data_IF_916975112584
#
_entry.id   IF_916975112584
#
_cell.length_a   1.000
_cell.length_b   1.000
_cell.length_c   1.000
_cell.angle_alpha   90.00
_cell.angle_beta   90.00
_cell.angle_gamma   90.00
#
_symmetry.space_group_name_H-M   'P 1'
#
loop_
_entity.id
_entity.type
_entity.pdbx_description
1 polymer ?
#
# COMPACT_ATOMS: atom_id res chain seq x y z
N UNK A 1 8.53 -0.13 -16.90
CA UNK A 1 8.13 -0.46 -15.71
C UNK A 1 9.47 -0.96 -14.46
N UNK A 2 9.09 -0.08 -13.71
CA UNK A 2 10.27 -0.16 -12.59
C UNK A 2 10.72 -1.74 -11.63
N UNK A 3 9.57 -2.60 -11.67
CA UNK A 3 9.45 -3.75 -10.91
C UNK A 3 8.83 -4.76 -11.96
N UNK A 4 9.55 -5.76 -12.06
CA UNK A 4 8.82 -7.03 -12.31
C UNK A 4 7.58 -7.39 -11.65
N UNK A 5 6.30 -7.84 -12.63
CA UNK A 5 5.12 -8.44 -11.47
C UNK A 5 5.08 -9.23 -10.28
N UNK A 6 5.70 -9.79 -10.35
CA UNK A 6 6.30 -11.52 -9.75
C UNK A 6 6.97 -10.59 -8.41
N UNK A 7 7.80 -9.74 -8.92
CA UNK A 7 8.77 -8.77 -7.28
C UNK A 7 7.76 -7.81 -6.60
N UNK A 8 6.69 -7.21 -6.95
CA UNK A 8 5.29 -6.62 -6.80
C UNK A 8 4.12 -7.21 -5.87
N UNK A 9 4.30 -8.45 -6.40
CA UNK A 9 3.69 -9.82 -5.52
C UNK A 9 4.80 -10.06 -3.93
N UNK A 10 5.61 -10.46 -4.41
CA UNK A 10 6.74 -10.61 -3.17
C UNK A 10 6.74 -9.41 -2.43
N UNK A 11 6.90 -8.18 -2.30
CA UNK A 11 6.23 -7.18 -1.97
C UNK A 11 5.41 -7.02 -1.02
N UNK A 12 4.23 -6.99 -1.73
CA UNK A 12 2.59 -7.36 -1.56
C UNK A 12 3.04 -8.50 -0.34
N UNK A 13 3.39 -9.68 -0.24
CA UNK A 13 3.62 -10.77 0.73
C UNK A 13 3.92 -9.89 1.96
N UNK A 14 5.01 -9.49 2.13
CA UNK A 14 5.72 -8.76 2.54
C UNK A 14 5.02 -7.58 3.76
N UNK A 15 4.52 -6.72 3.12
CA UNK A 15 3.46 -5.53 3.30
C UNK A 15 2.17 -6.58 3.88
N UNK A 16 1.61 -7.42 3.45
CA UNK A 16 0.61 -8.09 4.05
C UNK A 16 0.44 -9.50 4.21
N UNK A 17 0.66 -9.94 5.70
CA UNK A 17 0.22 -11.15 6.15
C UNK A 17 -0.63 -12.18 5.49
N UNK A 18 -1.60 -11.51 5.56
CA UNK A 18 -2.75 -12.46 4.14
C UNK A 18 -2.30 -13.29 3.21
N UNK A 19 -1.25 -12.84 2.17
CA UNK A 19 -1.04 -13.24 1.25
C UNK A 19 0.38 -14.35 1.72
N UNK A 20 0.63 -14.56 2.54
CA UNK A 20 1.97 -15.72 3.17
C UNK A 20 0.75 -17.07 3.75
N UNK A 21 -0.58 -16.85 3.35
CA UNK A 21 -1.50 -17.80 3.99
C UNK A 21 -1.71 -18.76 2.46
N UNK A 22 -2.01 -20.36 2.80
CA UNK A 22 -1.33 -21.37 1.85
C UNK A 22 -2.18 -20.98 0.63
N UNK A 23 -3.41 -20.54 0.40
CA UNK A 23 -4.15 -20.52 -0.83
C UNK A 23 -3.68 -19.65 -1.75
N UNK A 24 -2.34 -18.66 -0.82
CA UNK A 24 -1.65 -17.57 -2.07
C UNK A 24 -0.50 -18.23 -2.47
N UNK A 25 0.52 -19.05 -2.39
CA UNK A 25 1.66 -19.81 -2.90
C UNK A 25 1.52 -20.27 -4.56
N UNK A 26 0.22 -20.31 -4.91
CA UNK A 26 -0.26 -20.73 -6.48
C UNK A 26 0.82 -19.43 -7.05
N UNK A 27 0.32 -18.27 -6.32
CA UNK A 27 1.02 -17.16 -7.54
C UNK A 27 2.62 -16.80 -7.61
N UNK A 28 3.47 -17.64 -6.69
CA UNK A 28 4.87 -17.90 -6.60
C UNK A 28 4.93 -18.56 -8.16
N UNK A 29 4.68 -19.77 -8.24
CA UNK A 29 4.80 -19.95 -8.99
C UNK A 29 4.45 -19.73 -10.46
N UNK A 30 3.91 -18.85 -10.75
CA UNK A 30 2.90 -18.64 -11.97
C UNK A 30 3.51 -17.05 -12.48
N UNK A 31 3.57 -17.14 -13.61
CA UNK A 31 4.93 -15.76 -14.36
C UNK A 31 3.53 -14.88 -15.22
N UNK A 32 3.78 -13.65 -14.56
CA UNK A 32 2.62 -12.48 -15.12
C UNK A 32 3.48 -11.80 -16.32
N UNK A 33 3.03 -11.49 -17.34
CA UNK A 33 3.05 -10.81 -18.85
C UNK A 33 2.98 -9.22 -18.12
N UNK A 34 2.33 -8.91 -17.15
CA UNK A 34 2.29 -7.51 -16.92
C UNK A 34 1.84 -7.69 -15.25
N UNK A 35 0.87 -6.23 -15.27
CA UNK A 35 0.61 -6.30 -13.48
C UNK A 35 -1.19 -6.60 -13.49
N UNK A 36 -1.90 -6.06 -14.44
CA UNK A 36 -2.96 -6.72 -14.22
C UNK A 36 -3.37 -7.78 -14.45
N UNK A 37 -2.34 -8.87 -15.05
CA UNK A 37 -2.77 -10.03 -14.69
C UNK A 37 -2.60 -10.67 -13.48
N UNK A 38 -1.27 -9.97 -12.49
CA UNK A 38 -1.32 -10.35 -11.49
C UNK A 38 -2.07 -9.64 -10.22
N UNK A 39 -2.94 -8.49 -10.31
CA UNK A 39 -4.01 -7.92 -9.80
C UNK A 39 -5.25 -8.68 -9.50
N UNK A 40 -5.33 -8.97 -11.04
CA UNK A 40 -6.49 -10.62 -11.66
C UNK A 40 -6.25 -11.52 -10.76
N UNK A 41 -5.20 -12.02 -10.42
CA UNK A 41 -4.89 -13.43 -10.13
C UNK A 41 -5.39 -13.40 -8.29
N UNK A 42 -4.52 -12.47 -8.15
CA UNK A 42 -4.52 -11.68 -6.57
C UNK A 42 -5.67 -11.82 -6.08
N UNK A 43 -6.69 -10.60 -6.40
CA UNK A 43 -7.70 -10.29 -6.47
C UNK A 43 -8.58 -11.64 -6.54
N UNK A 44 -8.39 -12.47 -7.49
CA UNK A 44 -9.84 -13.71 -7.53
C UNK A 44 -9.34 -14.65 -6.50
N UNK A 45 -8.03 -15.05 -5.78
CA UNK A 45 -7.69 -15.50 -4.89
C UNK A 45 -8.49 -14.80 -3.24
N UNK A 46 -8.01 -13.85 -3.34
CA UNK A 46 -8.63 -12.91 -2.10
C UNK A 46 -10.09 -13.04 -1.97
N UNK A 47 -10.73 -12.57 -3.37
CA UNK A 47 -12.42 -12.58 -2.76
C UNK A 47 -12.51 -14.44 -2.63
N UNK A 48 -12.25 -15.10 -3.45
CA UNK A 48 -12.25 -16.94 -3.15
C UNK A 48 -12.37 -17.07 -2.05
N UNK A 49 -11.08 -16.70 -1.24
CA UNK A 49 -11.19 -16.48 0.39
C UNK A 49 -12.09 -16.40 0.52
N UNK A 50 -12.12 -14.88 0.55
CA UNK A 50 -13.23 -14.02 1.17
C UNK A 50 -14.80 -15.02 1.45
N UNK A 51 -15.09 -15.40 -0.19
CA UNK A 51 -16.47 -16.08 -0.34
C UNK A 51 -16.47 -17.28 0.46
N UNK A 52 -15.65 -18.07 0.93
CA UNK A 52 -15.29 -19.44 2.00
C UNK A 52 -15.52 -18.85 3.11
N UNK A 53 -14.77 -17.78 3.81
CA UNK A 53 -15.06 -16.96 5.34
C UNK A 53 -16.23 -16.24 5.13
N UNK A 54 -17.36 -16.47 4.19
CA UNK A 54 -18.45 -15.30 3.84
C UNK A 54 -18.48 -13.86 3.69
N UNK A 55 -19.08 -13.38 3.11
CA UNK A 55 -19.27 -12.13 2.98
C UNK A 55 -19.55 -10.93 4.11
N UNK A 56 -19.04 -10.19 4.20
CA UNK A 56 -19.11 -9.13 4.95
C UNK A 56 -20.69 -8.54 4.35
N UNK A 57 -21.47 -8.72 5.92
CA UNK A 57 -22.75 -8.13 6.07
C UNK A 57 -23.17 -7.17 6.81
N UNK A 58 -23.97 -5.77 6.21
CA UNK A 58 -24.08 -5.07 7.22
C UNK A 58 -25.77 -4.88 7.50
N UNK A 59 -25.95 -4.32 8.54
CA UNK A 59 -27.44 -3.76 8.44
C UNK A 59 -27.77 -2.53 7.69
N UNK A 60 -28.74 -2.46 7.20
CA UNK A 60 -29.02 -1.48 6.15
C UNK A 60 -30.55 -1.13 6.82
N UNK A 61 -30.62 0.42 7.09
CA UNK A 61 -31.67 0.75 7.42
C UNK A 61 -32.74 0.50 5.93
N UNK A 62 -33.98 -0.01 5.55
CA UNK A 62 -34.69 -0.12 4.81
C UNK A 62 -35.94 0.57 5.04
N UNK A 63 -36.53 1.15 4.00
CA UNK A 63 -38.28 1.44 4.47
C UNK A 63 -38.90 0.95 3.34
N UNK A 64 -39.41 0.74 3.35
CA UNK A 64 -41.05 -0.22 2.42
C UNK A 64 -42.31 0.08 2.82
N UNK A 65 -43.15 -0.10 1.57
CA UNK A 65 -44.71 -0.03 1.64
C UNK A 65 -45.11 -1.68 2.22
N UNK A 66 -45.06 -2.47 2.98
CA UNK A 66 -45.61 -3.93 2.91
C UNK A 66 -46.71 -3.96 3.87
N UNK A 67 -47.29 -5.52 3.75
CA UNK A 67 -48.59 -5.85 3.89
C UNK A 67 -48.41 -6.82 5.18
N UNK A 68 -47.25 -6.02 5.67
CA UNK A 68 -46.73 -7.51 7.37
C UNK A 68 -46.40 -6.19 8.09
N UNK A 69 -46.50 -6.34 9.68
CA UNK A 69 -46.14 -5.53 10.10
C UNK A 69 -44.11 -5.66 10.73
N UNK A 70 -42.89 -5.17 9.96
CA UNK A 70 -41.84 -5.18 10.33
C UNK A 70 -41.46 -4.49 11.27
N UNK A 71 -40.35 -4.55 11.92
CA UNK A 71 -39.41 -3.08 12.64
C UNK A 71 -40.54 -1.93 13.03
N UNK A 72 -40.18 -0.65 13.52
CA UNK A 72 -40.79 0.65 12.85
C UNK A 72 -41.91 0.86 11.73
N UNK A 73 -43.48 1.48 12.79
CA UNK A 73 -44.02 1.39 11.38
C UNK A 73 -44.00 3.13 11.22
N UNK A 74 -43.98 3.32 10.05
CA UNK A 74 -43.82 5.14 9.67
C UNK A 74 -45.23 5.75 9.69
N UNK A 75 -46.18 5.81 10.99
CA UNK A 75 -47.23 6.30 11.02
C UNK A 75 -47.66 7.36 9.70
N UNK A 76 -47.13 8.59 9.95
CA UNK A 76 -47.52 9.49 8.76
C UNK A 76 -47.42 8.81 7.42
N UNK A 77 -46.59 8.34 7.30
CA UNK A 77 -46.25 7.79 5.85
C UNK A 77 -47.34 6.63 5.59
N UNK A 78 -47.98 5.73 6.31
CA UNK A 78 -48.51 4.91 6.49
C UNK A 78 -49.92 5.25 6.57
N UNK A 79 -50.50 7.11 7.11
CA UNK A 79 -51.94 7.23 6.74
C UNK A 79 -52.11 7.16 5.37
N UNK A 80 -51.64 7.47 4.37
CA UNK A 80 -52.29 7.97 2.68
C UNK A 80 -52.61 6.34 2.47
N UNK A 81 -51.80 5.21 2.73
CA UNK A 81 -52.40 3.78 2.87
C UNK A 81 -53.41 3.27 2.86
N UNK A 82 -53.56 3.18 4.16
CA UNK A 82 -55.14 3.84 4.94
C UNK A 82 -56.50 3.95 3.71
N UNK A 83 -55.91 5.26 3.70
CA UNK A 83 -57.49 5.55 3.18
C UNK A 83 -57.49 5.34 1.27
N UNK A 84 -56.43 4.59 0.75
CA UNK A 84 -56.48 3.99 -0.44
C UNK A 84 -56.68 2.48 -0.01
N UNK A 85 -56.90 2.27 0.91
CA UNK A 85 -57.51 0.64 1.33
C UNK A 85 -56.24 -0.38 0.78
N UNK A 86 -55.18 -0.24 0.76
CA UNK A 86 -54.49 -1.10 0.22
C UNK A 86 -53.80 -2.15 1.36
N UNK A 87 -54.24 -2.27 2.46
CA UNK A 87 -53.29 -3.00 3.47
C UNK A 87 -52.24 -3.03 3.90
N UNK A 88 -51.47 -1.82 3.19
CA UNK A 88 -49.76 -1.61 3.61
C UNK A 88 -49.65 -0.47 4.38
N UNK A 89 -48.60 -1.27 4.96
CA UNK A 89 -48.24 0.11 5.89
C UNK A 89 -46.42 0.50 5.26
N UNK A 90 -46.42 1.55 5.71
CA UNK A 90 -44.75 2.04 5.40
C UNK A 90 -43.72 1.50 6.70
N UNK A 91 -42.88 0.74 6.47
CA UNK A 91 -42.21 0.43 8.19
C UNK A 91 -40.77 0.50 7.60
N UNK A 92 -40.07 1.18 8.70
CA UNK A 92 -38.30 0.98 8.53
C UNK A 92 -38.21 -0.05 9.23
N UNK A 93 -37.05 -0.92 9.08
CA UNK A 93 -36.22 -2.18 9.40
C UNK A 93 -35.39 -2.16 9.00
N UNK A 94 -34.64 -2.73 10.26
CA UNK A 94 -32.66 -3.31 9.71
C UNK A 94 -32.86 -4.57 8.62
N UNK A 95 -32.08 -4.65 7.52
CA UNK A 95 -31.96 -5.84 6.28
C UNK A 95 -30.40 -5.82 6.73
N UNK A 96 -30.26 -7.15 6.80
CA UNK A 96 -28.67 -7.79 7.54
C UNK A 96 -28.36 -8.34 5.86
N UNK A 97 -27.82 -7.27 4.93
CA UNK A 97 -27.59 -7.51 3.59
C UNK A 97 -26.13 -7.67 3.73
N UNK A 98 -25.93 -8.38 2.44
CA UNK A 98 -24.28 -8.57 1.39
C UNK A 98 -23.90 -7.40 0.47
N UNK A 99 -24.42 -6.57 0.75
CA UNK A 99 -24.68 -5.08 -0.34
C UNK A 99 -23.60 -3.95 0.47
N UNK A 100 -22.80 -4.38 1.32
CA UNK A 100 -21.91 -3.44 2.05
C UNK A 100 -21.04 -2.79 0.93
N UNK A 101 -20.42 -1.94 1.51
CA UNK A 101 -19.70 -0.64 0.58
C UNK A 101 -18.60 -1.44 0.31
N UNK A 102 -18.11 -2.48 0.96
CA UNK A 102 -16.31 -3.25 0.63
C UNK A 102 -16.67 -4.06 -0.72
N UNK A 103 -18.31 -4.76 -0.48
CA UNK A 103 -18.35 -5.65 -1.73
C UNK A 103 -18.93 -5.04 -3.00
N UNK A 104 -19.47 -4.05 -2.77
CA UNK A 104 -19.53 -3.11 -3.73
C UNK A 104 -18.42 -2.25 -5.07
N UNK A 105 -17.11 -2.49 -3.70
CA UNK A 105 -15.81 -1.87 -4.14
C UNK A 105 -15.33 -3.77 -4.72
N UNK A 106 -15.66 -4.53 -3.98
CA UNK A 106 -15.19 -5.72 -4.94
C UNK A 106 -15.70 -6.05 -6.29
N UNK A 107 -16.85 -6.25 -6.49
CA UNK A 107 -17.98 -5.89 -7.59
C UNK A 107 -17.16 -5.49 -8.73
N UNK A 108 -17.32 -3.94 -8.16
CA UNK A 108 -16.86 -3.11 -9.61
C UNK A 108 -15.46 -3.34 -9.38
N UNK A 109 -14.39 -2.97 -8.84
CA UNK A 109 -13.29 -3.71 -9.37
C UNK A 109 -12.89 -5.46 -10.28
N UNK A 110 -13.63 -6.02 -9.67
CA UNK A 110 -13.59 -6.84 -10.78
C UNK A 110 -14.44 -6.99 -11.89
N UNK A 111 -15.37 -6.02 -12.22
CA UNK A 111 -16.15 -5.69 -13.49
C UNK A 111 -15.13 -4.63 -14.63
N UNK A 112 -14.47 -4.09 -13.47
CA UNK A 112 -13.45 -3.11 -14.19
C UNK A 112 -12.38 -4.24 -14.61
N UNK A 113 -11.61 -4.87 -14.46
CA UNK A 113 -10.57 -6.23 -14.85
C UNK A 113 -10.88 -6.90 -16.26
N UNK A 114 -12.64 -7.51 -15.64
CA UNK A 114 -13.00 -8.19 -17.13
C UNK A 114 -13.01 -7.17 -18.09
N UNK A 115 -13.08 -6.14 -18.15
CA UNK A 115 -13.47 -5.36 -19.31
C UNK A 115 -12.03 -4.47 -19.99
N UNK A 116 -11.34 -4.68 -18.95
CA UNK A 116 -9.67 -3.95 -19.16
C UNK A 116 -9.24 -5.15 -20.29
N UNK A 117 -8.64 -4.43 -21.57
CA UNK A 117 -8.14 -5.34 -22.67
C UNK A 117 -6.58 -5.55 -22.01
N UNK A 118 -5.71 -5.50 -21.25
CA UNK A 118 -4.64 -6.25 -20.32
C UNK A 118 -4.54 -7.43 -20.00
N UNK A 119 -5.88 -7.59 -19.44
CA UNK A 119 -6.11 -8.95 -18.54
C UNK A 119 -6.61 -10.20 -19.46
N UNK A 120 -5.44 -11.25 -19.20
CA UNK A 120 -5.70 -12.58 -20.05
C UNK A 120 -6.93 -13.00 -19.75
N UNK A 121 -7.24 -13.72 -20.76
CA UNK A 121 -9.52 -14.47 -20.97
C UNK A 121 -9.62 -15.06 -19.89
N UNK A 122 -8.46 -15.84 -19.19
CA UNK A 122 -8.25 -17.04 -18.65
C UNK A 122 -8.70 -16.34 -16.81
N UNK A 123 -8.16 -15.49 -16.72
CA UNK A 123 -8.62 -14.18 -15.37
C UNK A 123 -9.49 -13.96 -15.48
N UNK A 124 -9.97 -13.44 -16.64
CA UNK A 124 -11.46 -12.60 -16.74
C UNK A 124 -12.65 -13.83 -16.55
N UNK A 125 -12.76 -14.95 -16.88
CA UNK A 125 -13.27 -16.02 -16.53
C UNK A 125 -13.54 -16.65 -15.48
N UNK A 126 -12.20 -16.44 -14.28
CA UNK A 126 -12.19 -16.75 -12.82
C UNK A 126 -13.10 -16.22 -12.40
N UNK A 127 -12.58 -14.19 -12.91
CA UNK A 127 -13.86 -12.95 -12.23
C UNK A 127 -15.47 -13.63 -12.31
N UNK A 128 -15.41 -13.60 -13.17
CA UNK A 128 -16.73 -13.38 -13.92
C UNK A 128 -17.48 -14.45 -13.35
N UNK A 129 -16.69 -15.89 -12.94
CA UNK A 129 -17.13 -16.87 -11.85
C UNK A 129 -17.56 -16.68 -10.66
N UNK A 130 -16.47 -15.76 -10.19
CA UNK A 130 -16.72 -15.15 -8.67
C UNK A 130 -17.69 -13.60 -8.58
N UNK A 131 -17.73 -13.14 -9.83
CA UNK A 131 -19.39 -12.17 -9.83
C UNK A 131 -20.40 -13.26 -9.39
N UNK A 132 -20.76 -13.48 -9.69
CA UNK A 132 -22.10 -15.06 -9.29
C UNK A 132 -22.35 -15.08 -7.83
N UNK A 133 -21.62 -14.48 -7.08
CA UNK A 133 -21.84 -14.68 -5.42
C UNK A 133 -22.16 -13.21 -5.12
N UNK A 134 -22.08 -12.50 -5.94
CA UNK A 134 -22.20 -10.87 -5.68
C UNK A 134 -23.48 -10.24 -6.49
N UNK A 135 -24.26 -11.42 -6.83
CA UNK A 135 -25.81 -11.09 -7.28
C UNK A 135 -26.33 -9.67 -6.64
N UNK A 136 -26.71 -10.31 -5.34
CA UNK A 136 -27.27 -9.12 -4.60
C UNK A 136 -26.55 -7.97 -3.84
N UNK A 137 -25.23 -7.87 -4.37
CA UNK A 137 -24.51 -6.75 -4.71
C UNK A 137 -24.70 -5.69 -5.55
N UNK A 138 -24.39 -4.07 -5.49
CA UNK A 138 -24.85 -3.40 -6.40
C UNK A 138 -23.02 -2.80 -6.71
N UNK A 139 -22.89 -2.62 -8.02
CA UNK A 139 -21.99 -1.49 -8.37
C UNK A 139 -21.98 -0.49 -8.04
N UNK A 140 -20.29 0.14 -7.54
CA UNK A 140 -20.62 1.99 -7.63
C UNK A 140 -19.42 2.86 -8.07
N UNK A 141 -20.08 4.00 -8.89
CA UNK A 141 -19.42 4.41 -9.25
C UNK A 141 -17.57 4.64 -8.86
N UNK A 142 -16.20 4.18 -9.83
CA UNK A 142 -15.21 4.49 -8.69
C UNK A 142 -14.64 5.57 -8.45
N UNK A 143 -15.42 7.07 -9.12
CA UNK A 143 -14.90 8.20 -8.72
C UNK A 143 -15.63 8.74 -7.55
N UNK A 144 -16.46 7.87 -6.72
CA UNK A 144 -17.37 7.97 -5.79
C UNK A 144 -16.81 7.72 -4.53
N UNK A 145 -15.93 6.36 -4.45
CA UNK A 145 -15.94 5.37 -3.70
C UNK A 145 -14.80 6.29 -2.35
N UNK A 146 -15.03 6.17 -0.76
CA UNK A 146 -14.89 7.25 0.17
C UNK A 146 -13.50 6.00 0.85
N UNK A 147 -12.65 6.01 0.12
CA UNK A 147 -11.67 4.85 0.17
C UNK A 147 -11.13 5.28 1.96
N UNK A 148 -10.62 5.88 2.39
CA UNK A 148 -10.68 6.65 3.67
C UNK A 148 -12.23 5.85 4.91
N UNK A 149 -13.17 5.95 4.55
CA UNK A 149 -14.23 5.72 5.76
C UNK A 149 -14.31 3.59 5.61
N UNK A 150 -14.17 2.85 5.11
CA UNK A 150 -13.89 1.55 5.76
C UNK A 150 -13.17 1.32 6.73
N UNK A 151 -13.85 0.80 7.80
CA UNK A 151 -13.69 0.27 9.15
C UNK A 151 -12.41 -0.96 9.10
N UNK A 152 -11.28 -1.11 9.56
CA UNK A 152 -10.50 -2.03 9.79
C UNK A 152 -10.36 -2.60 10.80
N UNK A 153 -10.36 -4.03 11.10
CA UNK A 153 -10.17 -4.38 12.31
C UNK A 153 -9.52 -6.02 11.80
N UNK A 154 -9.10 -6.68 13.03
CA UNK A 154 -8.13 -7.91 13.44
C UNK A 154 -8.79 -9.10 12.31
N UNK A 155 -10.29 -8.94 12.56
CA UNK A 155 -11.64 -9.73 12.04
C UNK A 155 -11.56 -9.56 10.66
N UNK A 156 -11.00 -8.59 9.60
CA UNK A 156 -11.61 -8.39 8.65
C UNK A 156 -9.85 -7.90 7.95
N UNK A 157 -9.01 -8.48 8.34
CA UNK A 157 -7.49 -8.38 7.54
C UNK A 157 -7.59 -8.65 5.95
N UNK A 158 -8.57 -9.39 5.90
CA UNK A 158 -8.54 -10.06 4.08
C UNK A 158 -9.08 -9.06 3.37
N UNK A 159 -10.58 -8.57 3.89
CA UNK A 159 -10.95 -7.07 3.21
C UNK A 159 -9.66 -5.92 2.89
N UNK A 160 -9.31 -5.44 4.40
CA UNK A 160 -8.19 -4.44 4.16
C UNK A 160 -6.96 -4.74 3.06
N UNK A 161 -7.09 -6.07 2.90
CA UNK A 161 -5.90 -6.44 1.60
C UNK A 161 -6.78 -6.07 0.28
N UNK A 162 -7.65 -6.88 0.04
CA UNK A 162 -8.58 -6.74 -0.73
C UNK A 162 -9.14 -5.15 -0.92
N UNK A 163 -9.31 -4.56 -0.36
CA UNK A 163 -9.48 -3.02 -0.33
C UNK A 163 -7.90 -1.89 -1.18
N UNK A 164 -7.39 -2.04 -0.27
CA UNK A 164 -6.06 -2.00 -0.98
C UNK A 164 -5.57 -2.10 -2.36
N UNK A 165 -5.52 -3.57 -2.30
CA UNK A 165 -5.99 -3.30 -4.32
C UNK A 165 -6.76 -3.02 -5.16
N UNK A 166 -8.32 -3.68 -5.00
CA UNK A 166 -8.98 -2.97 -5.39
C UNK A 166 -8.92 -0.79 -5.60
N UNK A 167 -8.06 -0.39 -4.57
CA UNK A 167 -8.03 1.25 -5.02
C UNK A 167 -6.92 1.17 -6.18
N UNK A 168 -5.31 0.33 -5.76
CA UNK A 168 -4.13 0.68 -6.65
C UNK A 168 -5.26 0.38 -8.00
N UNK A 169 -5.87 -0.84 -7.86
CA UNK A 169 -6.46 -1.43 -9.66
C UNK A 169 -7.49 -0.23 -10.13
N UNK A 170 -8.09 0.19 -9.67
CA UNK A 170 -9.17 1.12 -9.55
C UNK A 170 -8.80 2.64 -10.01
N UNK A 171 -7.86 3.14 -9.45
CA UNK A 171 -7.42 4.33 -9.46
C UNK A 171 -6.65 4.41 -10.99
N UNK A 172 -5.64 3.37 -11.12
CA UNK A 172 -4.89 3.51 -12.26
C UNK A 172 -5.29 2.75 -13.11
N UNK A 173 -7.00 2.36 -13.82
CA UNK A 173 -7.28 2.04 -14.34
C UNK A 173 -8.42 3.25 -15.09
N UNK A 174 -8.99 4.23 -13.63
CA UNK A 174 -9.39 5.44 -14.42
C UNK A 174 -8.63 6.64 -14.98
N UNK A 175 -7.34 6.58 -14.32
CA UNK A 175 -6.61 7.89 -15.38
C UNK A 175 -6.47 6.87 -16.32
N UNK A 176 -5.89 5.81 -16.72
CA UNK A 176 -6.20 5.42 -18.09
C UNK A 176 -7.39 5.96 -18.85
N UNK A 177 -8.27 5.81 -18.84
CA UNK A 177 -9.43 6.50 -19.23
C UNK A 177 -9.73 8.05 -19.58
N UNK A 178 -9.23 8.66 -18.85
CA UNK A 178 -9.33 10.04 -19.08
C UNK A 178 -8.19 10.73 -19.88
N UNK A 179 -7.25 9.91 -19.82
CA UNK A 179 -5.93 10.65 -20.60
C UNK A 179 -5.25 10.19 -21.78
N UNK A 180 -6.96 8.37 -21.93
CA UNK A 180 -5.79 8.06 -23.42
C UNK A 180 -4.72 6.82 -23.04
N UNK A 181 -3.92 7.72 -22.27
CA UNK A 181 -2.75 7.13 -22.84
C UNK A 181 -1.60 6.38 -21.57
N UNK A 182 -2.06 6.67 -20.02
CA UNK A 182 -1.39 6.79 -19.07
C UNK A 182 -2.08 4.98 -18.93
N UNK A 183 -1.17 4.12 -18.80
CA UNK A 183 -1.56 2.63 -18.81
C UNK A 183 -1.21 2.65 -16.65
N UNK A 184 -2.02 1.71 -16.26
CA UNK A 184 -2.15 1.24 -14.96
C UNK A 184 -0.45 0.97 -14.51
N UNK A 185 -0.44 0.64 -15.10
CA UNK A 185 1.16 0.34 -15.35
C UNK A 185 2.69 1.71 -14.56
N UNK A 186 2.46 2.96 -15.15
CA UNK A 186 2.31 3.97 -15.63
C UNK A 186 2.13 5.08 -14.27
N UNK A 187 0.68 4.73 -13.41
CA UNK A 187 0.09 5.45 -12.92
C UNK A 187 0.63 4.70 -11.07
N UNK A 188 1.28 3.36 -11.45
CA UNK A 188 1.76 2.99 -10.73
C UNK A 188 3.28 3.58 -10.08
N UNK A 189 3.67 4.28 -10.66
CA UNK A 189 4.74 5.42 -9.95
C UNK A 189 4.63 6.38 -8.61
N UNK A 190 3.19 5.88 -8.19
CA UNK A 190 2.51 7.21 -7.63
C UNK A 190 3.06 6.42 -5.77
N UNK A 191 2.69 7.36 -5.22
CA UNK A 191 2.55 7.69 -3.17
C UNK A 191 2.54 6.08 -3.24
N UNK A 192 1.12 5.60 -3.58
CA UNK A 192 0.89 3.86 -3.20
C UNK A 192 2.17 3.17 -3.15
N UNK A 193 2.40 2.94 -4.07
CA UNK A 193 3.65 2.37 -4.67
C UNK A 193 4.92 2.47 -3.77
N UNK A 194 5.43 3.82 -3.53
CA UNK A 194 6.18 4.26 -2.78
C UNK A 194 5.84 4.19 -1.21
N UNK A 195 4.32 4.15 -1.00
CA UNK A 195 3.88 3.33 0.32
C UNK A 195 4.21 1.92 0.67
N UNK A 196 3.96 1.01 -0.34
CA UNK A 196 4.08 -0.33 -0.70
C UNK A 196 5.55 -0.62 0.04
N UNK A 197 6.60 -0.20 -1.00
CA UNK A 197 8.03 -0.43 -0.46
C UNK A 197 8.53 0.67 0.27
N UNK A 198 8.39 1.36 1.21
CA UNK A 198 8.60 1.77 2.43
C UNK A 198 8.39 0.45 3.25
N UNK A 199 7.02 -0.04 2.71
CA UNK A 199 6.37 -1.16 3.92
C UNK A 199 7.15 -2.48 3.80
N UNK A 200 7.24 -2.56 2.90
CA UNK A 200 8.01 -3.95 2.45
C UNK A 200 9.70 -3.66 2.88
N UNK A 201 10.44 -3.03 3.07
CA UNK A 201 11.58 -2.55 3.54
C UNK A 201 11.46 -2.75 5.03
N UNK A 202 10.46 -2.12 5.51
CA UNK A 202 9.99 -2.67 7.24
C UNK A 202 10.27 -3.38 7.19
N UNK A 203 8.86 -4.23 6.86
CA UNK A 203 8.77 -5.64 7.04
C UNK A 203 9.38 -6.84 7.18
N UNK A 204 10.06 -6.39 5.49
CA UNK A 204 11.47 -7.26 5.66
C UNK A 204 12.38 -7.99 6.47
N UNK A 205 12.78 -6.26 7.05
CA UNK A 205 13.98 -6.27 8.19
C UNK A 205 12.85 -6.86 9.74
N UNK A 206 11.84 -6.20 9.82
CA UNK A 206 11.21 -6.83 11.15
C UNK A 206 11.46 -8.68 10.73
N UNK A 207 11.17 -9.21 9.97
CA UNK A 207 10.71 -10.79 9.74
C UNK A 207 12.45 -11.34 9.37
N UNK A 208 12.74 -10.76 8.56
CA UNK A 208 14.64 -11.34 8.07
C UNK A 208 15.26 -11.16 9.15
N UNK A 209 15.31 -9.92 9.60
CA UNK A 209 16.25 -9.57 10.56
C UNK A 209 15.64 -9.16 12.26
N UNK A 210 15.01 -9.69 12.66
CA UNK A 210 14.79 -9.60 14.19
C UNK A 210 15.63 -8.85 14.69
N UNK A 211 16.80 -9.48 14.52
CA UNK A 211 18.10 -8.57 15.78
C UNK A 211 18.44 -7.73 15.61
N UNK A 212 17.55 -6.96 14.62
CA UNK A 212 18.07 -4.96 13.96
C UNK A 212 16.44 -4.33 14.77
N UNK A 213 15.91 -5.06 14.97
CA UNK A 213 14.54 -4.13 15.63
C UNK A 213 13.96 -2.89 14.60
N UNK A 214 13.53 -2.98 14.00
CA UNK A 214 12.97 -2.31 12.48
C UNK A 214 11.95 -1.67 13.33
N UNK A 215 12.16 -0.74 12.81
CA UNK A 215 10.44 0.23 13.53
C UNK A 215 10.14 1.42 12.53
N UNK A 216 9.73 2.15 12.58
CA UNK A 216 8.97 3.84 12.16
C UNK A 216 9.17 4.41 13.29
N UNK A 217 9.90 5.09 13.29
CA UNK A 217 10.56 6.18 14.94
C UNK A 217 9.55 7.55 14.32
N UNK A 218 9.11 7.83 15.36
CA UNK A 218 9.40 9.97 15.75
C UNK A 218 10.49 10.43 15.93
N UNK A 219 11.27 10.97 14.85
CA UNK A 219 12.19 11.87 15.15
C UNK A 219 11.75 13.03 16.38
N UNK A 220 11.79 13.90 17.32
CA UNK A 220 11.94 14.80 18.02
C UNK A 220 13.05 15.68 17.38
N UNK A 221 11.71 17.10 17.05
CA UNK A 221 13.03 18.20 17.22
C UNK A 221 13.81 18.35 18.80
N UNK A 222 15.25 18.82 18.11
CA UNK A 222 16.38 19.09 18.65
C UNK A 222 16.33 20.25 19.03
N UNK A 223 15.50 21.02 19.74
CA UNK A 223 15.36 22.52 20.31
C UNK A 223 15.45 22.67 21.52
N UNK A 224 16.80 23.63 21.84
CA UNK A 224 16.97 24.31 23.04
C UNK A 224 15.96 24.83 23.43
N UNK A 225 16.47 24.99 25.49
CA UNK A 225 15.04 25.03 26.03
C UNK A 225 14.23 26.32 26.19
N UNK A 226 14.84 27.55 25.75
CA UNK A 226 13.53 28.06 25.01
C UNK A 226 13.09 28.51 23.82
N UNK A 227 13.33 27.22 23.42
CA UNK A 227 12.45 27.21 21.91
C UNK A 227 10.91 25.72 22.36
N UNK A 228 10.91 25.17 22.90
CA UNK A 228 10.08 24.21 23.67
C UNK A 228 8.80 24.38 22.87
N UNK A 229 8.27 26.11 23.18
CA UNK A 229 7.20 26.53 22.97
C UNK A 229 6.42 26.32 21.59
N UNK A 230 7.73 26.05 20.52
CA UNK A 230 7.22 26.42 19.08
C UNK A 230 6.72 24.76 18.44
N UNK A 231 6.99 24.39 19.43
CA UNK A 231 6.40 22.45 18.66
C UNK A 231 5.66 22.06 18.38
N UNK A 232 4.26 22.50 19.05
CA UNK A 232 3.03 22.36 18.01
C UNK A 232 3.23 23.42 16.60
N UNK A 233 3.78 23.59 16.18
CA UNK A 233 3.83 24.42 15.22
C UNK A 233 4.64 23.64 13.78
N UNK A 234 5.62 22.78 14.64
CA UNK A 234 6.84 22.32 13.62
C UNK A 234 6.43 21.23 12.85
N UNK A 235 6.62 20.14 11.79
CA UNK A 235 6.37 19.40 10.98
C UNK A 235 6.85 18.03 12.17
N UNK A 236 5.96 17.12 12.01
CA UNK A 236 6.17 15.65 12.44
C UNK A 236 7.18 15.25 12.07
N UNK A 237 8.47 14.76 12.74
CA UNK A 237 9.18 14.07 11.40
C UNK A 237 9.68 12.45 11.68
N UNK A 238 8.66 11.79 11.27
CA UNK A 238 8.54 10.52 10.90
C UNK A 238 9.43 9.95 10.16
N UNK A 239 10.61 8.59 10.43
CA UNK A 239 11.30 7.74 9.16
C UNK A 239 10.37 7.11 8.78
N UNK A 240 10.80 6.60 7.61
CA UNK A 240 10.21 5.41 6.68
C UNK A 240 10.78 4.05 7.39
N UNK A 241 11.78 3.67 7.73
CA UNK A 241 12.22 2.94 8.20
C UNK A 241 13.86 3.36 9.13
N UNK A 242 13.62 3.09 10.66
CA UNK A 242 14.96 2.84 11.57
C UNK A 242 14.59 2.18 12.23
N UNK A 243 16.29 1.21 11.98
CA UNK A 243 16.78 -0.06 12.27
C UNK A 243 17.96 0.42 13.39
N UNK A 244 17.83 -0.94 14.39
CA UNK A 244 18.80 -0.41 15.95
C UNK A 244 19.74 -1.99 16.13
N UNK A 245 20.59 -1.85 16.11
CA UNK A 245 21.31 -2.74 16.54
C UNK A 245 22.91 -2.58 17.46
N UNK A 246 22.53 -2.33 18.91
CA UNK A 246 23.52 -1.94 20.15
C UNK A 246 23.13 -0.43 20.09
N UNK A 247 24.05 0.06 20.35
CA UNK A 247 24.36 1.60 20.17
C UNK A 247 23.93 2.54 18.68
N UNK A 248 24.12 1.67 17.65
CA UNK A 248 24.12 2.04 16.55
C UNK A 248 22.42 2.21 15.95
N UNK A 249 22.68 3.17 15.31
CA UNK A 249 20.80 3.43 14.27
C UNK A 249 21.24 3.62 12.85
N UNK A 250 20.81 3.27 12.44
CA UNK A 250 20.44 3.33 10.74
C UNK A 250 18.81 4.12 10.50
N UNK A 251 19.04 5.14 10.02
CA UNK A 251 17.48 5.86 9.44
C UNK A 251 17.63 5.38 8.29
N UNK A 252 16.69 4.87 7.41
CA UNK A 252 16.62 4.56 5.71
C UNK A 252 15.03 5.38 5.19
N UNK A 253 15.52 6.04 4.31
CA UNK A 253 14.65 6.74 4.13
C UNK A 253 14.46 6.21 1.92
N UNK A 254 13.36 5.44 2.50
CA UNK A 254 12.90 4.44 0.43
C UNK A 254 12.46 5.62 -0.21
N UNK A 255 12.53 5.25 -1.10
CA UNK A 255 12.40 6.45 -2.49
C UNK A 255 11.85 5.28 -4.05
N UNK A 256 11.02 5.71 -4.12
CA UNK A 256 10.34 5.14 -4.92
C UNK A 256 10.52 5.55 -6.17
N UNK A 257 10.73 6.22 -7.55
CA UNK A 257 10.70 6.65 -8.11
C UNK A 257 10.93 6.50 -9.66
N UNK A 258 10.74 6.59 -10.92
CA UNK A 258 11.32 6.70 -12.21
C UNK A 258 12.42 7.66 -12.25
N UNK A 259 12.47 8.65 -11.65
CA UNK A 259 13.83 9.67 -11.67
C UNK A 259 14.67 9.78 -10.76
N UNK A 260 15.75 9.04 -10.67
CA UNK A 260 16.85 9.01 -9.51
C UNK A 260 17.75 10.23 -9.34
N UNK A 261 17.76 10.88 -10.45
CA UNK A 261 18.97 11.79 -11.25
C UNK A 261 18.67 12.97 -11.38
N UNK A 262 18.65 14.25 -11.17
CA UNK A 262 18.54 15.47 -11.79
C UNK A 262 19.54 15.44 -13.04
N UNK A 263 19.64 15.40 -14.07
CA UNK A 263 20.16 16.17 -15.37
C UNK A 263 20.68 17.18 -15.27
N UNK A 264 22.13 17.24 -15.29
CA UNK A 264 22.56 18.55 -15.28
C UNK A 264 22.60 19.15 -17.02
N UNK A 265 22.47 20.65 -17.00
CA UNK A 265 22.41 21.47 -18.31
C UNK A 265 23.42 20.94 -18.90
N UNK A 266 24.49 20.29 -19.12
CA UNK A 266 25.69 20.61 -19.26
C UNK A 266 26.25 18.36 -19.12
N UNK A 267 25.16 17.65 -19.50
CA UNK A 267 25.62 15.67 -19.89
C UNK A 267 26.54 15.37 -18.50
N UNK A 268 26.60 16.01 -16.94
CA UNK A 268 26.88 15.37 -16.20
C UNK A 268 26.59 14.55 -15.21
N UNK A 269 27.62 13.77 -14.73
CA UNK A 269 26.59 12.52 -13.78
C UNK A 269 25.87 13.33 -12.62
N UNK A 270 24.63 12.68 -12.74
CA UNK A 270 23.20 12.90 -12.29
C UNK A 270 23.60 13.21 -10.78
N UNK A 271 22.90 15.16 -10.36
CA UNK A 271 23.10 14.56 -9.08
C UNK A 271 21.56 14.02 -8.11
N UNK A 272 22.34 13.43 -6.85
CA UNK A 272 20.86 13.25 -6.08
C UNK A 272 20.36 14.07 -5.75
N UNK A 273 18.87 14.07 -5.99
CA UNK A 273 17.83 14.95 -5.16
C UNK A 273 17.87 15.21 -4.06
N UNK A 274 18.32 16.72 -3.74
CA UNK A 274 18.63 17.52 -2.70
C UNK A 274 17.75 17.24 -1.55
N UNK A 275 16.04 17.28 -2.06
CA UNK A 275 15.43 17.26 -0.86
C UNK A 275 15.37 16.10 -0.09
N UNK A 276 15.81 14.62 -0.89
CA UNK A 276 15.81 13.37 -0.14
C UNK A 276 17.16 13.44 0.93
N UNK A 277 18.30 13.85 0.25
CA UNK A 277 19.76 14.47 1.13
C UNK A 277 19.29 15.22 2.61
N UNK A 278 18.17 16.41 2.38
CA UNK A 278 17.77 17.18 3.20
C UNK A 278 17.43 16.48 4.49
N UNK A 279 15.77 15.84 3.72
CA UNK A 279 15.45 15.11 4.40
C UNK A 279 16.21 13.95 5.64
N UNK A 280 16.86 13.10 5.11
CA UNK A 280 17.59 12.26 5.89
C UNK A 280 18.60 12.79 6.88
N UNK A 281 19.64 14.36 6.30
CA UNK A 281 20.38 15.03 7.16
C UNK A 281 19.08 15.28 8.16
N UNK A 282 18.66 16.03 7.92
CA UNK A 282 17.30 16.47 9.25
C UNK A 282 16.80 14.91 9.94
N UNK A 283 16.79 14.13 9.95
CA UNK A 283 16.38 12.94 10.65
C UNK A 283 17.31 12.44 11.35
N UNK A 284 18.86 12.53 10.66
CA UNK A 284 19.97 12.26 11.42
C UNK A 284 20.33 13.14 12.37
N UNK A 285 20.36 14.45 12.36
CA UNK A 285 20.45 14.82 13.30
C UNK A 285 19.91 15.13 14.43
N UNK A 286 18.57 15.26 14.21
CA UNK A 286 17.43 15.36 15.44
C UNK A 286 17.74 14.36 16.18
N UNK A 287 17.95 12.96 15.44
CA UNK A 287 18.20 11.87 16.18
C UNK A 287 19.80 11.55 16.89
N UNK A 288 20.53 12.29 16.28
CA UNK A 288 22.00 12.20 17.31
C UNK A 288 22.29 13.42 17.85
N UNK A 289 21.42 13.68 18.90
CA UNK A 289 21.53 14.64 19.92
C UNK A 289 22.87 15.19 20.00
N UNK A 290 23.64 13.90 20.78
CA UNK A 290 24.67 14.22 21.45
C UNK A 290 25.97 13.91 20.73
N UNK A 291 25.69 13.93 19.10
CA UNK A 291 27.05 13.95 18.03
C UNK A 291 27.74 12.91 18.63
N UNK A 292 26.96 11.90 18.34
CA UNK A 292 27.67 10.59 19.13
C UNK A 292 28.60 9.88 17.56
N UNK A 293 27.84 10.26 16.07
CA UNK A 293 28.64 9.94 15.41
C UNK A 293 27.45 8.04 15.01
N UNK A 294 26.82 7.57 15.93
CA UNK A 294 26.20 6.20 16.35
C UNK A 294 25.04 6.26 15.29
N UNK A 295 24.55 7.66 14.66
CA UNK A 295 23.22 7.59 13.81
C UNK A 295 23.69 7.49 12.45
N UNK A 296 23.25 6.72 11.41
CA UNK A 296 23.62 6.64 10.08
C UNK A 296 22.08 6.95 9.41
N UNK A 297 22.42 7.83 7.98
CA UNK A 297 21.74 7.68 7.26
C UNK A 297 21.48 7.34 5.83
N UNK A 298 20.72 6.33 5.41
CA UNK A 298 20.57 5.69 4.03
C UNK A 298 19.15 6.20 3.50
N UNK A 299 20.19 6.75 1.80
CA UNK A 299 18.74 6.85 0.38
C UNK A 299 18.85 5.56 0.05
N UNK A 300 17.55 4.64 -0.25
CA UNK A 300 17.31 3.91 -0.66
C UNK A 300 16.70 3.73 -1.45
N UNK A 301 16.97 3.90 -2.89
CA UNK A 301 16.16 3.90 -4.26
C UNK A 301 15.91 2.70 -5.14
N UNK A 302 14.33 2.33 -5.33
CA UNK A 302 14.37 1.71 -6.45
C UNK A 302 14.87 2.12 -7.49
N UNK A 303 15.88 0.81 -7.86
CA UNK A 303 16.72 1.10 -8.97
C UNK A 303 15.24 0.74 -10.03
N UNK A 304 16.16 1.42 -10.86
CA UNK A 304 16.23 1.70 -12.71
C UNK A 304 17.17 1.30 -13.59
N UNK A 305 17.04 1.42 -15.10
CA UNK A 305 18.09 1.35 -15.54
C UNK A 305 19.26 2.45 -15.56
N UNK A 306 18.48 3.39 -15.10
CA UNK A 306 19.77 4.51 -14.67
C UNK A 306 20.97 4.40 -13.20
N UNK A 307 22.30 3.47 -13.94
CA UNK A 307 23.66 3.54 -12.78
C UNK A 307 23.50 4.91 -11.53
N UNK A 308 22.40 4.72 -10.60
CA UNK A 308 23.29 5.62 -9.50
C UNK A 308 24.08 4.92 -8.90
N UNK A 309 25.17 6.15 -9.02
CA UNK A 309 26.37 5.57 -7.75
C UNK A 309 26.47 5.42 -6.21
N UNK A 310 26.45 4.43 -6.43
CA UNK A 310 26.22 3.91 -4.50
C UNK A 310 27.47 4.23 -3.80
N UNK A 311 27.08 4.75 -3.14
CA UNK A 311 28.03 6.05 -1.71
C UNK A 311 27.64 4.92 -0.63
N UNK A 312 29.00 4.52 -0.25
CA UNK A 312 29.11 3.87 1.14
C UNK A 312 29.43 5.01 2.10
N UNK A 313 29.38 5.35 3.31
CA UNK A 313 30.45 5.57 4.40
C UNK A 313 30.50 6.94 4.24
N UNK A 314 30.21 7.82 3.37
CA UNK A 314 30.48 9.41 3.76
C UNK A 314 30.24 9.80 4.54
N UNK A 315 31.06 10.52 5.51
CA UNK A 315 31.25 11.27 6.66
C UNK A 315 30.63 12.69 6.10
N UNK A 316 29.14 13.03 7.04
CA UNK A 316 28.75 14.54 7.02
C UNK A 316 28.76 14.92 8.30
N UNK A 317 29.83 15.96 8.40
CA UNK A 317 29.35 16.32 9.89
C UNK A 317 29.26 15.05 11.09
N UNK A 318 30.07 14.10 11.24
CA UNK A 318 30.43 13.12 12.31
C UNK A 318 29.65 11.93 11.71
N UNK A 319 28.29 11.81 11.30
CA UNK A 319 27.81 11.21 10.63
C UNK A 319 27.90 10.28 9.18
N UNK A 320 27.51 8.76 9.19
CA UNK A 320 27.64 8.07 8.45
C UNK A 320 26.80 8.30 6.98
N UNK A 321 26.89 8.52 5.99
CA UNK A 321 25.63 8.72 5.10
C UNK A 321 26.16 7.64 3.80
N UNK A 322 24.78 7.01 3.59
CA UNK A 322 24.65 6.02 2.69
C UNK A 322 23.86 6.40 1.38
N UNK A 323 24.02 5.66 0.03
CA UNK A 323 23.51 6.01 -1.12
C UNK A 323 23.25 4.33 -1.69
N UNK A 324 22.18 3.75 -1.72
CA UNK A 324 22.38 2.54 -2.69
C UNK A 324 20.82 2.23 -3.32
N UNK A 325 20.77 1.33 -4.52
CA UNK A 325 19.80 0.78 -4.97
C UNK A 325 19.08 -0.53 -4.81
N UNK A 326 18.08 -0.44 -5.05
CA UNK A 326 17.44 -1.86 -5.07
C UNK A 326 16.72 -2.02 -6.39
N UNK A 327 17.61 -2.93 -7.22
CA UNK A 327 16.96 -3.03 -8.71
C UNK A 327 15.73 -4.29 -8.41
N UNK A 328 14.54 -4.00 -8.71
CA UNK A 328 13.19 -4.79 -8.36
C UNK A 328 13.19 -5.42 -9.81
N UNK A 329 13.73 -4.92 -11.12
CA UNK A 329 13.57 -5.81 -12.09
C UNK A 329 14.29 -6.62 -12.05
N UNK A 330 15.15 -7.29 -11.22
CA UNK A 330 15.84 -8.33 -11.54
C UNK A 330 15.35 -9.70 -10.79
N UNK A 331 16.09 -10.60 -10.60
CA UNK A 331 15.44 -11.82 -9.61
C UNK A 331 15.11 -11.51 -7.97
N UNK A 332 14.02 -12.21 -7.84
CA UNK A 332 13.78 -11.74 -6.20
C UNK A 332 15.01 -12.16 -4.98
N UNK A 333 15.76 -13.37 -5.57
CA UNK A 333 17.24 -13.63 -4.99
C UNK A 333 18.18 -12.30 -4.31
N UNK A 334 18.06 -11.59 -5.44
CA UNK A 334 19.18 -10.63 -5.65
C UNK A 334 18.42 -9.32 -4.53
N UNK A 335 17.17 -8.88 -4.81
CA UNK A 335 17.03 -8.04 -4.49
C UNK A 335 16.96 -8.70 -2.61
N UNK A 336 16.62 -9.68 -1.76
CA UNK A 336 17.02 -10.41 -0.60
C UNK A 336 18.24 -10.14 -0.49
N UNK A 337 19.38 -10.53 -1.07
CA UNK A 337 21.14 -10.30 -0.73
C UNK A 337 20.90 -9.29 -1.08
N UNK A 338 20.78 -8.02 -1.98
CA UNK A 338 20.88 -6.55 -1.66
C UNK A 338 20.55 -6.12 -0.21
N UNK A 339 19.23 -6.30 0.26
CA UNK A 339 19.10 -6.29 1.64
C UNK A 339 19.77 -6.99 2.98
N UNK A 340 19.94 -7.78 2.84
CA UNK A 340 20.96 -8.56 3.19
C UNK A 340 22.46 -8.07 4.09
N UNK A 341 22.73 -7.88 2.37
CA UNK A 341 23.94 -7.17 2.46
C UNK A 341 23.64 -6.07 3.62
N UNK A 342 23.09 -4.64 2.65
CA UNK A 342 22.75 -3.23 3.96
C UNK A 342 22.44 -4.28 5.52
N UNK A 343 21.92 -5.04 5.64
CA UNK A 343 22.08 -5.11 7.14
C UNK A 343 22.83 -6.23 7.73
N UNK A 344 24.34 -6.79 7.12
CA UNK A 344 25.43 -7.27 7.51
C UNK A 344 26.50 -6.04 7.42
N UNK A 345 26.27 -4.98 6.38
CA UNK A 345 27.23 -3.60 6.11
C UNK A 345 26.85 -2.88 7.80
N UNK A 346 26.03 -3.31 8.13
CA UNK A 346 25.85 -2.30 9.17
C UNK A 346 25.87 -2.77 10.34
N UNK A 347 25.69 -4.15 10.57
CA UNK A 347 26.29 -4.86 11.62
C UNK A 347 28.08 -4.99 11.92
N UNK A 348 28.55 -5.23 10.93
CA UNK A 348 29.67 -5.29 10.49
C UNK A 348 30.48 -4.64 9.87
N UNK A 349 30.40 -3.17 9.80
CA UNK A 349 30.82 -2.51 9.08
C UNK A 349 32.31 -2.58 9.12
N UNK A 350 32.86 -2.88 7.47
CA UNK A 350 34.12 -2.94 7.01
C UNK A 350 34.76 -1.83 7.69
N UNK A 351 35.63 -1.76 8.02
CA UNK A 351 36.29 -0.43 8.56
C UNK A 351 37.74 -0.31 7.10
N UNK A 352 37.60 0.83 7.25
CA UNK A 352 38.35 1.18 6.03
C UNK A 352 39.90 0.63 6.26
N UNK A 353 40.12 -0.14 5.64
CA UNK A 353 41.39 -0.28 5.21
C UNK A 353 42.19 1.41 4.57
#
# INVERSE_FOLDING_TARGET
MIAKPKNIYFMLTYAYQVLREGTFRSIEGEEFDNIHNLFAEIIALGVSYQIKRGLAREYQENTERIGTIRGKIELTNSIPEFAKHSNKLVCTFDEYTVDSPMNRVLKTTMDLLVHSSDVKREKKDKLKILMRYFLDVETIDPHTIAWSSFPYHRNNATYKMLMNLCYLVTMGMLLSEKDGTIKLAEYLDDQKMHALYERFILEYFIKEHPELKASRDKVAWNLDESSKGLIDFLPEMQTDITIRYKEKTLIIDAKYYCQILKKGQYGGNGKILSGNMYQIYAYVKNMDKNHTGNVEGMLLYAGTDEPVKEVRGQLIDGNKFHVRTLDLSGEWADIKNTLDEIANDFKYPKDSA
#
